data_IF_857046764014
#
_entry.id   IF_857046764014
#
_cell.length_a   1.000
_cell.length_b   1.000
_cell.length_c   1.000
_cell.angle_alpha   90.00
_cell.angle_beta   90.00
_cell.angle_gamma   90.00
#
_symmetry.space_group_name_H-M   'P 1'
#
loop_
_entity.id
_entity.type
_entity.pdbx_description
1 polymer ?
#
# COMPACT_ATOMS: atom_id res chain seq x y z
N UNK A 1 28.73 10.76 -9.41
CA UNK A 1 27.38 10.87 -8.29
C UNK A 1 25.94 10.17 -8.58
N UNK A 2 26.25 9.34 -7.71
CA UNK A 2 24.49 8.43 -7.44
C UNK A 2 23.48 9.03 -7.16
N UNK A 3 22.62 9.51 -8.15
CA UNK A 3 21.37 10.48 -8.39
C UNK A 3 20.25 9.29 -7.30
N UNK A 4 19.88 8.95 -6.34
CA UNK A 4 19.13 7.99 -6.05
C UNK A 4 18.09 9.13 -6.11
N UNK A 5 16.87 8.30 -6.52
CA UNK A 5 15.49 8.77 -6.46
C UNK A 5 14.75 9.05 -5.54
N UNK A 6 14.68 10.38 -5.31
CA UNK A 6 13.42 11.16 -4.03
C UNK A 6 12.25 10.53 -3.68
N UNK A 7 12.35 9.88 -2.56
CA UNK A 7 11.13 9.09 -2.53
C UNK A 7 9.98 10.29 -1.46
N UNK A 8 9.02 10.07 -1.71
CA UNK A 8 8.29 11.23 -1.14
C UNK A 8 6.91 10.40 -0.19
N UNK A 9 7.07 11.16 1.64
CA UNK A 9 6.09 9.93 2.20
C UNK A 9 4.93 10.41 2.19
N UNK A 10 4.02 9.75 2.40
CA UNK A 10 2.36 9.62 2.29
C UNK A 10 1.37 10.88 2.24
N UNK A 11 1.65 11.53 3.21
CA UNK A 11 0.94 12.70 3.50
C UNK A 11 1.52 13.63 2.44
N UNK A 12 2.76 13.93 2.04
CA UNK A 12 3.52 14.66 1.22
C UNK A 12 3.00 14.39 -0.03
N UNK A 13 2.45 13.36 -0.42
CA UNK A 13 2.18 12.62 -2.05
C UNK A 13 0.22 13.13 -1.71
N UNK A 14 -0.43 12.90 -0.92
CA UNK A 14 -1.66 12.99 -0.44
C UNK A 14 -1.87 15.01 -0.62
N UNK A 15 -1.07 15.50 0.10
CA UNK A 15 -1.58 17.57 0.27
C UNK A 15 -0.79 17.66 -1.17
N UNK A 16 0.10 17.22 -1.70
CA UNK A 16 0.86 17.83 -2.98
C UNK A 16 0.02 17.18 -4.59
N UNK A 17 -0.59 16.29 -3.82
CA UNK A 17 -1.50 15.58 -5.45
C UNK A 17 -0.34 15.55 -6.21
N UNK A 18 0.96 14.50 -5.90
CA UNK A 18 1.83 14.46 -6.84
C UNK A 18 2.72 13.25 -6.47
N UNK A 19 3.00 12.16 -7.46
CA UNK A 19 3.74 11.15 -6.87
C UNK A 19 4.48 10.31 -8.37
N UNK A 20 5.74 9.67 -8.42
CA UNK A 20 6.30 8.84 -8.74
C UNK A 20 5.36 7.84 -8.78
N UNK A 21 6.01 6.43 -9.87
CA UNK A 21 5.06 5.21 -9.53
C UNK A 21 5.59 4.82 -8.74
N UNK A 22 6.66 4.98 -7.96
CA UNK A 22 7.92 4.44 -6.76
C UNK A 22 6.97 5.20 -5.30
N UNK A 23 6.18 6.31 -5.22
CA UNK A 23 5.31 7.23 -4.69
C UNK A 23 4.31 6.66 -4.41
N UNK A 24 3.20 6.02 -5.30
CA UNK A 24 1.76 5.76 -5.66
C UNK A 24 2.01 4.09 -5.15
N UNK A 25 3.14 2.98 -5.65
CA UNK A 25 3.50 1.65 -5.18
C UNK A 25 3.71 2.02 -3.23
N UNK A 26 4.32 2.62 -2.71
CA UNK A 26 4.50 2.97 -1.32
C UNK A 26 3.48 3.45 -0.84
N UNK A 27 2.75 4.23 -1.52
CA UNK A 27 1.55 4.69 -0.95
C UNK A 27 0.30 3.50 -0.29
N UNK A 28 0.14 3.21 -1.82
CA UNK A 28 -0.51 1.83 -1.76
C UNK A 28 -0.41 1.04 -1.01
N UNK A 29 0.70 0.34 -1.09
CA UNK A 29 1.30 -0.87 -0.37
C UNK A 29 1.40 -0.15 1.28
N UNK A 30 1.55 1.09 1.75
CA UNK A 30 0.92 1.46 3.42
C UNK A 30 -0.45 1.05 3.92
N UNK A 31 -1.03 1.72 2.22
CA UNK A 31 -2.57 1.31 2.88
C UNK A 31 -3.32 -0.02 3.32
N UNK A 32 -2.19 -0.89 2.09
CA UNK A 32 -2.98 -2.33 2.02
C UNK A 32 -2.51 -2.90 3.85
N UNK A 33 -0.80 -2.13 3.87
CA UNK A 33 -0.28 -2.70 5.31
C UNK A 33 -1.28 -2.17 6.45
N UNK A 34 -1.42 -1.30 6.48
CA UNK A 34 -2.82 -0.49 7.58
C UNK A 34 -4.06 -1.46 7.79
N UNK A 35 -4.31 -1.66 6.71
CA UNK A 35 -5.70 -2.95 6.90
C UNK A 35 -5.49 -3.87 6.93
N UNK A 36 -4.63 -4.60 7.40
CA UNK A 36 -3.92 -5.89 7.57
C UNK A 36 -3.31 -6.58 6.76
N UNK A 37 -3.15 -6.67 5.44
CA UNK A 37 -3.38 -7.00 3.84
C UNK A 37 -1.56 -7.10 4.11
N UNK A 38 -0.99 -8.05 3.17
CA UNK A 38 0.30 -8.43 3.01
C UNK A 38 0.95 -7.89 1.96
N UNK A 39 1.20 -6.80 1.69
CA UNK A 39 1.93 -6.03 0.51
C UNK A 39 3.67 -6.74 0.10
N UNK A 40 3.65 -6.56 -1.70
CA UNK A 40 4.74 -6.24 -1.74
C UNK A 40 5.07 -5.16 -2.61
N UNK A 41 6.05 -4.82 -3.17
CA UNK A 41 6.50 -3.68 -3.71
C UNK A 41 7.56 -4.51 -5.21
N UNK A 42 7.28 -4.02 -6.16
CA UNK A 42 7.91 -5.02 -7.25
C UNK A 42 8.44 -3.96 -8.14
N UNK A 43 9.57 -3.72 -8.69
CA UNK A 43 10.58 -3.05 -9.34
C UNK A 43 10.56 -3.62 -10.63
N UNK A 44 10.20 -3.21 -11.96
CA UNK A 44 10.77 -3.50 -13.35
C UNK A 44 11.70 -2.56 -13.64
N UNK A 45 12.58 -2.76 -14.53
CA UNK A 45 12.81 -1.33 -15.62
C UNK A 45 12.11 0.12 -15.96
N UNK A 46 12.92 0.71 -15.35
CA UNK A 46 12.29 2.14 -15.13
C UNK A 46 10.62 2.18 -14.51
N UNK A 47 10.01 1.55 -13.90
CA UNK A 47 8.91 1.83 -12.99
C UNK A 47 9.22 0.61 -12.17
N UNK A 48 7.81 1.22 -10.75
CA UNK A 48 7.43 0.21 -9.87
C UNK A 48 6.13 0.12 -9.51
N UNK A 49 5.55 -0.54 -8.94
CA UNK A 49 3.87 -0.94 -8.95
C UNK A 49 3.78 -2.09 -7.20
N UNK A 50 2.50 -2.07 -7.13
CA UNK A 50 2.47 -2.83 -5.49
C UNK A 50 2.02 -3.88 -6.66
N UNK A 51 2.13 -5.24 -5.14
CA UNK A 51 1.46 -6.29 -5.28
C UNK A 51 0.35 -6.97 -4.16
N UNK A 52 0.15 -7.64 -3.51
CA UNK A 52 -0.40 -8.29 -2.20
C UNK A 52 -0.99 -9.70 -2.70
N UNK A 53 0.17 -10.31 -1.52
CA UNK A 53 -0.41 -11.57 -1.27
C UNK A 53 -1.85 -12.16 -0.76
N UNK A 54 -2.39 -12.72 -0.94
CA UNK A 54 -4.05 -12.95 -0.69
C UNK A 54 -4.10 -14.15 0.10
N UNK A 55 -2.96 -14.96 0.54
CA UNK A 55 -2.50 -16.03 1.83
C UNK A 55 -1.83 -14.93 2.51
N UNK A 56 -1.87 -15.47 3.96
CA UNK A 56 -0.92 -15.54 5.02
C UNK A 56 0.51 -15.74 4.57
N UNK A 57 1.18 -15.52 3.64
CA UNK A 57 2.37 -16.19 3.13
C UNK A 57 3.13 -14.60 2.96
N UNK A 58 4.87 -15.31 2.79
CA UNK A 58 5.72 -14.33 2.39
C UNK A 58 6.83 -14.81 1.66
N UNK A 59 7.83 -14.41 0.86
CA UNK A 59 8.78 -14.50 0.65
C UNK A 59 9.94 -15.65 1.38
N UNK A 60 10.95 -16.40 1.27
CA UNK A 60 11.73 -16.59 1.86
C UNK A 60 12.49 -15.60 2.45
N UNK A 61 12.74 -14.29 1.80
CA UNK A 61 13.58 -13.32 1.79
C UNK A 61 13.17 -12.07 1.94
N UNK A 62 13.84 -11.07 2.65
CA UNK A 62 12.85 -9.46 2.33
C UNK A 62 13.06 -8.97 1.23
N UNK A 63 13.79 -9.26 -0.41
CA UNK A 63 13.54 -8.80 -1.35
C UNK A 63 14.03 -10.45 -2.21
N UNK A 64 13.33 -10.72 -3.36
CA UNK A 64 13.77 -11.62 -4.27
C UNK A 64 13.95 -10.83 -5.97
N UNK A 65 14.91 -11.65 -6.14
CA UNK A 65 15.58 -11.40 -7.76
C UNK A 65 14.93 -12.08 -8.68
N UNK A 66 14.19 -13.20 -7.62
CA UNK A 66 13.56 -14.64 -8.97
C UNK A 66 12.41 -14.16 -9.83
N UNK A 67 12.59 -13.68 -10.55
CA UNK A 67 11.01 -13.59 -11.27
C UNK A 67 10.23 -14.82 -11.07
N UNK A 68 10.40 -15.81 -11.10
CA UNK A 68 10.02 -17.05 -11.09
C UNK A 68 8.55 -17.01 -9.50
N UNK A 69 9.20 -16.14 -8.28
CA UNK A 69 8.37 -16.25 -7.19
C UNK A 69 7.29 -15.58 -7.62
N UNK A 70 7.17 -15.02 -8.45
CA UNK A 70 5.72 -13.95 -9.02
C UNK A 70 5.26 -14.63 -9.87
N UNK A 71 5.80 -15.02 -10.74
CA UNK A 71 5.33 -15.86 -12.19
C UNK A 71 4.18 -17.21 -11.19
N UNK A 72 5.12 -17.76 -10.47
CA UNK A 72 3.98 -19.03 -10.11
C UNK A 72 2.82 -18.93 -9.11
N UNK A 73 2.55 -17.45 -8.85
CA UNK A 73 1.97 -16.81 -7.64
C UNK A 73 0.85 -16.39 -8.54
N UNK A 74 0.70 -15.81 -9.78
CA UNK A 74 -0.37 -14.80 -10.03
C UNK A 74 -0.35 -15.94 -11.80
N UNK A 75 -0.30 -17.20 -11.71
CA UNK A 75 -0.77 -18.25 -12.79
C UNK A 75 -1.71 -18.69 -12.37
N UNK A 76 -2.29 -18.48 -13.97
CA UNK A 76 -4.01 -19.08 -13.93
C UNK A 76 -3.93 -20.14 -13.18
N UNK A 77 -5.07 -20.53 -11.49
CA UNK A 77 -5.26 -21.22 -10.65
C UNK A 77 -4.41 -21.20 -9.76
N UNK A 78 -3.24 -20.67 -10.00
CA UNK A 78 -2.48 -20.25 -8.60
C UNK A 78 -3.39 -18.91 -7.74
N UNK A 79 -3.42 -17.77 -8.21
CA UNK A 79 -4.41 -16.36 -7.62
C UNK A 79 -3.59 -16.56 -6.43
N UNK A 80 -2.52 -16.64 -5.70
CA UNK A 80 -1.95 -16.45 -4.92
C UNK A 80 -1.45 -15.19 -4.50
N UNK A 81 -1.41 -14.51 -5.27
CA UNK A 81 -0.76 -13.12 -5.50
C UNK A 81 -1.97 -12.38 -6.53
N UNK A 82 -2.29 -10.76 -6.57
CA UNK A 82 -2.45 -9.79 -6.61
C UNK A 82 -1.78 -8.75 -7.29
N UNK A 83 -1.45 -8.15 -8.51
CA UNK A 83 -0.58 -7.02 -8.83
C UNK A 83 -1.11 -5.44 -9.61
N UNK A 84 -0.73 -4.90 -8.92
CA UNK A 84 -1.64 -3.54 -9.25
C UNK A 84 -0.77 -2.39 -9.49
N UNK A 85 -1.07 -1.73 -10.53
CA UNK A 85 -0.90 -0.69 -11.65
C UNK A 85 -1.47 0.60 -10.60
N UNK A 86 -0.36 1.16 -9.77
CA UNK A 86 -0.72 2.11 -8.75
C UNK A 86 -0.49 3.57 -9.34
N UNK A 87 -0.04 3.69 -10.85
CA UNK A 87 -0.47 4.81 -11.59
C UNK A 87 -1.79 5.16 -12.09
N UNK A 88 -2.67 3.91 -11.98
CA UNK A 88 -3.80 4.07 -12.85
C UNK A 88 -4.83 4.62 -11.38
N UNK A 89 -4.55 4.99 -9.92
CA UNK A 89 -5.48 5.73 -9.32
C UNK A 89 -5.23 6.86 -9.67
N UNK A 90 -4.36 7.73 -10.37
CA UNK A 90 -4.57 9.11 -11.04
C UNK A 90 -5.19 9.20 -12.48
N UNK A 91 -5.62 8.11 -13.12
CA UNK A 91 -6.27 8.34 -14.28
C UNK A 91 -7.57 8.48 -14.09
N UNK A 92 -7.93 9.35 -14.98
CA UNK A 92 -9.84 9.60 -15.76
C UNK A 92 -9.99 7.83 -15.94
N UNK A 93 -11.65 7.10 -15.47
CA UNK A 93 -11.75 5.94 -16.16
C UNK A 93 -11.27 4.68 -16.00
N UNK A 94 -10.30 4.44 -15.28
CA UNK A 94 -9.28 3.12 -14.50
C UNK A 94 -10.15 2.49 -13.45
N UNK A 95 -10.53 1.65 -13.59
CA UNK A 95 -11.43 0.69 -12.70
C UNK A 95 -10.22 -0.55 -11.88
N UNK A 96 -10.42 -0.75 -10.45
CA UNK A 96 -9.76 -1.98 -10.43
C UNK A 96 -9.07 -2.91 -11.19
N UNK A 97 -10.49 -3.89 -11.90
CA UNK A 97 -9.55 -4.46 -12.76
C UNK A 97 -9.10 -4.26 -14.18
N UNK A 98 -8.89 -3.05 -14.51
CA UNK A 98 -8.14 -2.68 -15.41
C UNK A 98 -6.78 -2.56 -14.31
N UNK A 99 -6.61 -2.33 -13.59
CA UNK A 99 -5.62 -1.82 -12.64
C UNK A 99 -4.65 -2.97 -12.39
N UNK A 100 -5.39 -4.13 -11.95
CA UNK A 100 -4.88 -5.60 -11.83
C UNK A 100 -4.33 -6.17 -13.13
N UNK A 101 -5.26 -6.04 -14.08
CA UNK A 101 -4.77 -5.95 -15.51
C UNK A 101 -3.46 -5.45 -16.05
N UNK A 102 -3.32 -4.43 -15.92
CA UNK A 102 -2.12 -3.32 -16.28
C UNK A 102 -0.93 -3.91 -15.10
N UNK A 103 -1.02 -4.41 -13.65
CA UNK A 103 0.46 -4.89 -13.39
C UNK A 103 0.43 -6.26 -14.16
N UNK A 104 0.12 -7.12 -14.21
CA UNK A 104 0.06 -8.47 -15.06
C UNK A 104 0.82 -7.66 -15.80
N UNK A 105 0.22 -7.54 -17.24
CA UNK A 105 0.83 -7.21 -18.21
C UNK A 105 2.52 -6.23 -17.89
N UNK A 106 2.52 -5.95 -17.19
CA UNK A 106 4.05 -5.72 -16.92
C UNK A 106 4.90 -6.72 -16.33
N UNK A 107 4.72 -7.78 -16.33
CA UNK A 107 5.13 -9.09 -16.05
C UNK A 107 5.43 -9.67 -16.98
N UNK A 108 5.03 -9.84 -18.34
CA UNK A 108 5.04 -10.07 -20.14
C UNK A 108 6.34 -9.57 -20.92
N UNK A 109 7.08 -8.90 -20.19
CA UNK A 109 8.02 -8.09 -21.03
C UNK A 109 9.33 -8.51 -19.69
N UNK A 110 9.95 -9.87 -21.15
CA UNK A 110 11.05 -10.61 -20.71
C UNK A 110 12.35 -9.65 -20.02
N UNK A 111 12.67 -9.88 -19.16
CA UNK A 111 13.86 -9.14 -18.89
C UNK A 111 13.92 -7.63 -17.83
N UNK A 112 12.46 -7.56 -17.78
CA UNK A 112 12.26 -6.22 -17.43
C UNK A 112 12.05 -6.11 -15.69
N UNK A 113 12.34 -6.88 -15.01
CA UNK A 113 12.06 -7.37 -14.04
C UNK A 113 13.15 -7.44 -12.88
N UNK A 114 13.48 -5.98 -12.02
CA UNK A 114 14.34 -5.90 -11.07
C UNK A 114 14.72 -6.85 -9.65
N UNK A 115 13.18 -6.59 -9.06
CA UNK A 115 13.16 -7.18 -7.87
C UNK A 115 11.85 -7.24 -7.30
N UNK A 116 11.19 -7.71 -6.59
CA UNK A 116 10.37 -7.55 -5.46
C UNK A 116 10.80 -7.73 -4.02
N UNK A 117 10.17 -6.44 -3.38
CA UNK A 117 9.87 -6.35 -1.65
C UNK A 117 8.98 -6.30 -1.13
N UNK A 118 9.20 -7.81 -0.14
CA UNK A 118 7.79 -8.48 0.33
C UNK A 118 7.54 -7.46 1.99
N UNK A 119 6.67 -6.68 1.89
CA UNK A 119 6.55 -5.91 3.12
C UNK A 119 6.50 -6.69 4.54
N UNK A 120 5.40 -7.28 4.73
CA UNK A 120 5.48 -8.36 5.73
C UNK A 120 6.81 -9.13 6.56
N UNK A 121 7.29 -9.52 5.60
CA UNK A 121 8.89 -10.26 5.58
C UNK A 121 10.27 -9.18 6.04
N UNK A 122 9.75 -7.73 5.32
CA UNK A 122 10.83 -6.83 6.20
C UNK A 122 10.36 -6.42 7.47
N UNK A 123 9.11 -6.44 7.98
CA UNK A 123 8.86 -6.10 9.60
C UNK A 123 9.02 -7.09 9.98
N UNK A 124 9.10 -8.03 9.84
CA UNK A 124 9.34 -9.56 10.91
C UNK A 124 11.21 -9.48 10.64
N UNK A 125 11.56 -9.27 9.50
CA UNK A 125 13.51 -9.26 9.62
C UNK A 125 13.77 -7.82 10.94
N UNK A 126 12.66 -7.00 11.39
CA UNK A 126 12.70 -5.84 12.30
C UNK A 126 13.30 -4.39 11.64
N UNK A 127 12.86 -4.23 9.90
CA UNK A 127 12.89 -2.90 9.55
C UNK A 127 11.74 -2.14 9.61
N UNK A 128 11.99 -1.13 9.92
CA UNK A 128 10.43 -1.00 10.44
C UNK A 128 10.46 0.68 9.46
N UNK A 129 9.39 0.92 9.33
CA UNK A 129 8.93 2.18 8.58
C UNK A 129 9.61 3.61 9.31
N UNK A 130 9.70 4.40 8.16
CA UNK A 130 9.78 5.77 8.43
C UNK A 130 8.85 6.55 9.23
N UNK A 131 9.24 6.83 10.45
CA UNK A 131 8.22 7.67 11.19
C UNK A 131 7.62 8.89 11.14
N UNK A 132 6.14 9.07 10.45
CA UNK A 132 5.94 10.21 10.26
C UNK A 132 5.95 11.52 11.20
N UNK A 133 6.27 12.40 10.95
CA UNK A 133 6.81 13.33 11.81
C UNK A 133 5.22 14.20 11.60
N UNK A 134 4.63 13.76 12.80
CA UNK A 134 3.33 14.22 13.13
C UNK A 134 3.81 15.66 13.23
N UNK A 135 4.23 17.08 12.64
CA UNK A 135 3.63 18.39 13.48
C UNK A 135 2.70 19.01 13.97
N UNK A 136 2.46 17.86 15.28
CA UNK A 136 1.41 18.73 16.44
C UNK A 136 1.39 20.15 15.99
N UNK A 137 1.26 20.98 15.45
CA UNK A 137 0.71 22.34 15.42
C UNK A 137 0.61 22.19 16.97
N UNK A 138 1.30 22.75 17.60
CA UNK A 138 1.52 23.42 19.16
C UNK A 138 0.65 24.87 18.70
N UNK A 139 -0.75 24.86 18.42
CA UNK A 139 -1.35 25.79 19.24
C UNK A 139 -0.96 26.16 20.48
N UNK A 140 -0.04 26.78 21.14
CA UNK A 140 0.23 26.77 21.67
C UNK A 140 -0.78 28.75 21.72
N UNK A 141 -2.25 27.81 23.04
CA UNK A 141 -2.96 28.82 23.73
C UNK A 141 -2.08 28.92 25.16
N UNK A 142 -1.62 30.77 25.17
CA UNK A 142 -1.20 31.09 25.81
C UNK A 142 -2.12 31.34 27.05
N UNK A 143 -2.01 30.45 28.19
CA UNK A 143 -2.98 30.51 28.82
C UNK A 143 -1.94 30.95 30.10
N UNK A 144 -1.20 32.45 30.50
CA UNK A 144 -0.74 32.38 31.83
C UNK A 144 -1.47 32.14 33.15
N UNK A 145 -1.15 30.50 33.54
CA UNK A 145 -1.05 30.71 34.96
C UNK A 145 -1.11 29.66 35.42
N UNK A 146 0.08 29.45 36.49
CA UNK A 146 0.82 27.98 37.37
C UNK A 146 1.20 27.03 37.16
N UNK A 147 2.21 27.36 37.51
CA UNK A 147 3.60 26.19 37.12
C UNK A 147 3.46 24.61 37.72
N UNK A 148 2.71 24.29 36.74
CA UNK A 148 2.72 22.77 36.69
C UNK A 148 2.62 22.10 34.94
N UNK A 149 3.46 22.22 34.15
CA UNK A 149 3.24 21.35 32.94
C UNK A 149 2.76 20.16 32.79
N UNK A 150 1.40 20.12 32.66
CA UNK A 150 1.36 18.42 32.33
C UNK A 150 0.74 18.56 30.81
N UNK A 151 1.42 17.77 30.02
CA UNK A 151 1.21 17.27 28.88
C UNK A 151 0.12 16.38 28.42
N UNK A 152 -0.80 16.91 28.11
CA UNK A 152 -2.54 16.25 28.07
C UNK A 152 -2.11 15.69 26.41
N UNK A 153 -2.39 14.14 26.02
CA UNK A 153 -2.31 13.94 25.52
C UNK A 153 -3.25 13.65 24.69
N UNK A 154 -4.44 14.37 23.79
CA UNK A 154 -5.41 14.03 23.38
C UNK A 154 -5.09 12.88 22.49
N UNK A 155 -6.25 11.86 22.74
CA UNK A 155 -5.97 10.85 21.94
C UNK A 155 -6.68 11.65 20.80
N UNK A 156 -6.39 10.76 18.99
CA UNK A 156 -6.87 10.47 18.29
C UNK A 156 -8.51 10.26 17.93
N UNK A 157 -9.02 11.56 17.74
CA UNK A 157 -10.31 11.84 17.13
C UNK A 157 -10.75 10.22 16.59
N UNK A 158 -11.81 9.60 17.30
CA UNK A 158 -12.17 8.22 16.32
C UNK A 158 -12.47 8.63 15.50
N UNK A 159 -12.36 7.30 14.33
CA UNK A 159 -12.69 7.29 12.94
C UNK A 159 -13.68 6.66 12.99
N UNK A 160 -14.87 7.87 12.46
CA UNK A 160 -16.52 7.40 11.99
C UNK A 160 -16.28 6.40 11.46
N UNK A 161 -16.37 5.14 12.14
CA UNK A 161 -16.48 3.77 11.69
C UNK A 161 -18.22 4.09 11.12
N UNK A 162 -18.92 4.80 11.04
CA UNK A 162 -20.18 5.07 10.39
C UNK A 162 -20.37 4.34 8.99
N UNK A 163 -19.04 5.22 7.84
CA UNK A 163 -18.40 4.97 6.73
C UNK A 163 -18.47 3.40 5.97
N UNK A 164 -17.64 2.46 7.45
CA UNK A 164 -17.59 1.82 6.38
C UNK A 164 -18.53 0.38 7.16
N UNK A 165 -19.79 0.72 7.62
CA UNK A 165 -21.12 -0.05 7.85
C UNK A 165 -21.90 -0.46 6.40
N UNK A 166 -21.38 0.24 5.68
CA UNK A 166 -22.48 0.27 4.48
C UNK A 166 -22.09 -0.83 3.36
N UNK A 167 -20.83 -1.50 3.38
CA UNK A 167 -20.29 -2.30 2.02
C UNK A 167 -20.52 -3.72 2.56
N UNK A 168 -21.33 -3.94 3.99
CA UNK A 168 -21.37 -5.65 3.94
C UNK A 168 -22.49 -6.06 4.50
N UNK A 169 -23.76 -5.17 3.64
CA UNK A 169 -25.24 -5.51 4.16
C UNK A 169 -25.42 -6.23 2.71
N UNK A 170 -25.33 -5.60 1.57
CA UNK A 170 -25.49 -6.25 0.01
C UNK A 170 -25.30 -7.24 -0.06
N UNK A 171 -24.59 -8.31 0.45
CA UNK A 171 -23.99 -9.62 -0.04
C UNK A 171 -24.81 -10.69 0.43
N UNK A 172 -26.49 -10.85 1.30
CA UNK A 172 -27.00 -12.01 2.06
C UNK A 172 -28.14 -12.05 1.25
N UNK A 173 -28.55 -11.73 -0.29
CA UNK A 173 -29.69 -12.47 -0.86
C UNK A 173 -29.75 -13.91 -1.61
N UNK A 174 -30.49 -14.37 -0.70
CA UNK A 174 -30.69 -15.97 -1.13
C UNK A 174 -30.72 -15.75 -2.87
N UNK A 175 -29.74 -17.10 -3.58
CA UNK A 175 -30.35 -17.17 -5.00
C UNK A 175 -31.54 -18.04 -4.89
N UNK A 176 -32.63 -17.77 -5.33
CA UNK A 176 -33.61 -18.84 -5.37
C UNK A 176 -33.64 -19.23 -7.17
N UNK A 177 -33.28 -20.80 -7.08
CA UNK A 177 -33.40 -21.71 -7.84
C UNK A 177 -34.84 -21.58 -8.69
N UNK A 178 -35.22 -21.18 -10.10
CA UNK A 178 -35.84 -21.12 -10.78
C UNK A 178 -35.63 -22.51 -11.53
N UNK A 179 -37.12 -23.47 -11.52
CA UNK A 179 -37.60 -24.52 -12.30
C UNK A 179 -36.92 -24.32 -13.91
#
# INVERSE_FOLDING_TARGET
EYIGQKIRLANTVLEQKQGTCLDLAVLYASCLEAVGLNPIIIFIEGHAFCGCHLEEETFADCATDDVSAIEKRIAAGAEELLLVECTDMTKENVDFDKSLKHGRDHMNTPGSFICAVDIARTRGSGIRPIPLRLEQALTAENTESDGTRRIRMSAPSELDMSLYGKVAQDSNEPMTKQK
#
